data_IF_549828173123
#
_entry.id   IF_549828173123
#
_cell.length_a   1.000
_cell.length_b   1.000
_cell.length_c   1.000
_cell.angle_alpha   90.00
_cell.angle_beta   90.00
_cell.angle_gamma   90.00
#
_symmetry.space_group_name_H-M   'P 1'
#
loop_
_entity.id
_entity.type
_entity.pdbx_description
1 polymer ?
#
# COMPACT_ATOMS: atom_id res chain seq x y z
N UNK A 1 -52.23 50.10 -51.27
CA UNK A 1 -51.36 49.64 -51.77
C UNK A 1 -49.72 49.44 -50.96
N UNK A 2 -50.18 49.50 -49.50
CA UNK A 2 -48.78 48.55 -48.91
C UNK A 2 -48.93 47.26 -48.17
N UNK A 3 -49.94 46.83 -48.59
CA UNK A 3 -49.80 44.73 -48.71
C UNK A 3 -48.92 44.17 -49.25
N UNK A 4 -49.09 44.73 -50.66
CA UNK A 4 -48.44 43.96 -51.86
C UNK A 4 -46.72 44.23 -51.18
N UNK A 5 -46.46 45.11 -51.36
CA UNK A 5 -45.00 45.10 -50.82
C UNK A 5 -44.18 44.61 -49.84
N UNK A 6 -45.25 44.06 -48.75
CA UNK A 6 -45.05 42.92 -47.67
C UNK A 6 -44.66 42.13 -48.22
N UNK A 7 -45.92 41.44 -48.51
CA UNK A 7 -46.10 39.86 -49.28
C UNK A 7 -44.43 39.65 -50.12
N UNK A 8 -44.43 40.88 -51.15
CA UNK A 8 -42.85 40.35 -51.93
C UNK A 8 -41.80 40.49 -51.08
N UNK A 9 -41.54 40.92 -50.21
CA UNK A 9 -40.70 41.04 -48.85
C UNK A 9 -39.93 39.81 -48.29
N UNK A 10 -41.18 39.43 -48.07
CA UNK A 10 -41.19 38.06 -47.25
C UNK A 10 -40.99 37.06 -48.44
N UNK A 11 -41.40 36.52 -49.82
CA UNK A 11 -41.34 35.93 -50.68
C UNK A 11 -40.42 36.05 -50.94
N UNK A 12 -39.66 37.12 -51.14
CA UNK A 12 -37.21 37.01 -51.60
C UNK A 12 -36.85 36.53 -50.11
N UNK A 13 -37.12 36.61 -49.18
CA UNK A 13 -36.35 36.05 -47.84
C UNK A 13 -36.86 34.27 -48.15
N UNK A 14 -37.83 34.12 -48.16
CA UNK A 14 -38.39 33.19 -48.06
C UNK A 14 -37.84 31.81 -49.39
N UNK A 15 -37.55 32.86 -50.59
CA UNK A 15 -37.21 32.23 -51.61
C UNK A 15 -35.32 32.54 -51.98
N UNK A 16 -34.93 33.63 -50.99
CA UNK A 16 -33.43 34.26 -51.20
C UNK A 16 -32.80 33.06 -49.95
N UNK A 17 -33.18 32.40 -49.28
CA UNK A 17 -32.40 31.65 -48.12
C UNK A 17 -32.72 29.86 -48.73
N UNK A 18 -33.94 29.48 -49.14
CA UNK A 18 -34.46 28.20 -49.83
C UNK A 18 -33.83 27.89 -51.32
N UNK A 19 -33.17 28.62 -51.91
CA UNK A 19 -32.68 28.07 -53.74
C UNK A 19 -31.35 28.47 -53.81
N UNK A 20 -30.32 27.80 -53.30
CA UNK A 20 -29.00 27.60 -53.94
C UNK A 20 -27.47 27.15 -53.06
N UNK A 21 -27.81 26.33 -52.31
CA UNK A 21 -26.46 25.12 -51.98
C UNK A 21 -27.05 24.04 -51.96
N UNK A 22 -27.53 23.59 -52.67
CA UNK A 22 -27.73 21.90 -52.46
C UNK A 22 -26.22 21.49 -53.19
N UNK A 23 -25.22 20.63 -52.15
CA UNK A 23 -24.27 19.84 -52.28
C UNK A 23 -23.41 20.17 -51.27
N UNK A 24 -23.63 19.46 -50.77
CA UNK A 24 -22.23 18.90 -49.51
C UNK A 24 -22.18 18.52 -47.73
N UNK A 25 -22.75 17.11 -48.05
CA UNK A 25 -22.24 15.34 -47.36
C UNK A 25 -22.70 16.34 -45.81
N UNK A 26 -24.53 15.50 -46.03
CA UNK A 26 -24.27 13.93 -45.15
C UNK A 26 -23.25 13.90 -43.91
N UNK A 27 -24.34 14.14 -42.67
CA UNK A 27 -24.18 13.61 -41.59
C UNK A 27 -22.69 14.22 -40.31
N UNK A 28 -23.17 14.65 -39.50
CA UNK A 28 -22.95 15.21 -38.02
C UNK A 28 -22.02 16.63 -38.16
N UNK A 29 -22.84 17.39 -37.20
CA UNK A 29 -22.44 18.40 -36.10
C UNK A 29 -21.00 18.86 -36.29
N UNK A 30 -21.56 20.28 -36.55
CA UNK A 30 -20.41 21.23 -36.34
C UNK A 30 -20.42 22.09 -35.51
N UNK A 31 -19.61 22.28 -34.51
CA UNK A 31 -18.57 22.53 -33.73
C UNK A 31 -19.42 23.97 -32.86
N UNK A 32 -18.84 23.79 -31.25
CA UNK A 32 -19.63 25.28 -30.26
C UNK A 32 -18.75 26.15 -30.70
N UNK A 33 -19.51 27.49 -30.97
CA UNK A 33 -19.66 28.96 -31.13
C UNK A 33 -18.91 29.57 -29.72
N UNK A 34 -17.52 29.36 -28.97
CA UNK A 34 -17.41 30.35 -27.69
C UNK A 34 -17.83 31.43 -28.12
N UNK A 35 -18.20 31.39 -26.82
CA UNK A 35 -17.97 33.01 -26.47
C UNK A 35 -18.88 33.75 -24.67
N UNK A 36 -18.53 34.27 -24.06
CA UNK A 36 -18.67 34.68 -22.78
C UNK A 36 -18.89 33.83 -21.14
N UNK A 37 -17.26 33.57 -21.07
CA UNK A 37 -17.01 33.88 -19.34
C UNK A 37 -17.31 33.59 -18.16
N UNK A 38 -17.46 32.43 -18.06
CA UNK A 38 -18.05 32.13 -16.10
C UNK A 38 -18.50 30.91 -16.11
N UNK A 39 -17.92 29.79 -16.69
CA UNK A 39 -18.19 28.29 -16.04
C UNK A 39 -17.88 28.28 -15.04
N UNK A 40 -18.93 28.44 -13.65
CA UNK A 40 -18.76 27.20 -12.67
C UNK A 40 -18.77 25.53 -13.73
N UNK A 41 -17.54 25.01 -12.57
CA UNK A 41 -17.37 23.76 -13.22
C UNK A 41 -18.72 22.94 -12.69
N UNK A 42 -19.49 22.81 -13.43
CA UNK A 42 -20.90 21.97 -13.48
C UNK A 42 -20.38 20.27 -13.26
N UNK A 43 -20.39 20.24 -11.75
CA UNK A 43 -19.99 19.02 -10.93
C UNK A 43 -21.09 17.82 -11.48
N UNK A 44 -19.76 17.36 -13.03
CA UNK A 44 -20.85 16.12 -13.72
C UNK A 44 -20.36 14.99 -12.66
N UNK A 45 -19.68 15.35 -11.98
CA UNK A 45 -19.15 13.96 -11.12
C UNK A 45 -20.15 13.12 -9.94
N UNK A 46 -21.65 13.60 -10.08
CA UNK A 46 -22.98 13.37 -9.61
C UNK A 46 -23.51 12.28 -10.65
N UNK A 47 -23.11 11.85 -12.03
CA UNK A 47 -23.73 10.71 -12.53
C UNK A 47 -23.36 9.46 -12.08
N UNK A 48 -23.91 8.72 -10.83
CA UNK A 48 -23.62 7.45 -10.41
C UNK A 48 -24.24 6.46 -11.04
N UNK A 49 -24.70 6.17 -12.53
CA UNK A 49 -24.62 5.48 -13.39
C UNK A 49 -24.40 4.99 -14.50
N UNK A 50 -23.50 5.21 -15.07
CA UNK A 50 -22.04 5.16 -15.75
C UNK A 50 -21.46 4.17 -15.02
N UNK A 51 -21.40 2.89 -15.35
CA UNK A 51 -20.28 2.19 -15.19
C UNK A 51 -19.50 2.35 -15.88
N UNK A 52 -17.98 3.05 -15.38
CA UNK A 52 -17.08 3.56 -15.96
C UNK A 52 -16.15 2.19 -16.25
N UNK A 53 -15.44 1.98 -17.69
CA UNK A 53 -14.79 0.79 -18.02
C UNK A 53 -13.81 0.84 -16.87
N UNK A 54 -13.88 0.73 -15.53
CA UNK A 54 -12.63 0.51 -14.87
C UNK A 54 -11.90 -0.92 -14.59
N UNK A 55 -11.32 -1.06 -16.40
CA UNK A 55 -10.27 -2.03 -16.25
C UNK A 55 -9.62 -2.44 -15.08
N UNK A 56 -10.12 -3.05 -13.84
CA UNK A 56 -9.38 -2.96 -12.27
C UNK A 56 -8.34 -3.82 -13.07
N UNK A 57 -7.33 -3.72 -13.52
CA UNK A 57 -6.07 -5.15 -12.90
C UNK A 57 -5.91 -4.54 -11.88
N UNK A 58 -5.17 -5.53 -10.89
CA UNK A 58 -5.38 -5.73 -9.71
C UNK A 58 -4.53 -4.56 -8.88
N UNK A 59 -4.24 -3.97 -9.48
CA UNK A 59 -3.54 -2.40 -9.08
C UNK A 59 -4.34 -1.05 -9.45
N UNK A 60 -5.72 -0.93 -9.08
CA UNK A 60 -6.04 0.03 -8.96
C UNK A 60 -5.75 0.90 -7.26
N UNK A 61 -4.58 1.70 -7.95
CA UNK A 61 -4.15 2.59 -6.69
C UNK A 61 -5.32 3.33 -6.28
N UNK A 62 -5.61 2.75 -4.80
CA UNK A 62 -6.65 3.62 -4.32
C UNK A 62 -6.45 5.12 -3.83
N UNK A 63 -7.02 6.09 -5.15
CA UNK A 63 -6.67 7.35 -5.21
C UNK A 63 -7.64 7.93 -3.95
N UNK A 64 -7.37 7.96 -2.71
CA UNK A 64 -7.95 8.82 -1.49
C UNK A 64 -7.55 10.13 -2.18
N UNK A 65 -8.81 10.90 -2.57
CA UNK A 65 -9.34 11.98 -2.85
C UNK A 65 -8.34 13.06 -2.15
N UNK A 66 -7.47 13.76 -3.12
CA UNK A 66 -6.62 14.95 -2.32
C UNK A 66 -5.32 14.64 -1.99
N UNK A 67 -4.92 12.88 -1.82
CA UNK A 67 -3.55 13.02 -1.82
C UNK A 67 -2.62 12.80 -3.42
N UNK A 68 -1.74 13.12 -3.06
CA UNK A 68 -0.57 13.57 -4.25
C UNK A 68 -0.59 11.97 -4.75
N UNK A 69 -0.29 11.93 -6.28
CA UNK A 69 0.16 10.62 -7.24
C UNK A 69 1.48 9.99 -6.13
N UNK A 70 2.23 10.18 -5.47
CA UNK A 70 3.01 9.65 -4.52
C UNK A 70 3.02 9.39 -3.68
N UNK A 71 1.40 9.19 -3.06
CA UNK A 71 0.77 8.72 -1.70
C UNK A 71 0.12 7.75 -1.99
N UNK A 72 1.05 6.20 -1.56
CA UNK A 72 0.33 5.00 -1.68
C UNK A 72 -0.68 4.98 0.23
N UNK A 73 -1.79 4.80 0.10
CA UNK A 73 -2.89 4.63 1.22
C UNK A 73 -3.19 3.27 1.34
N UNK A 74 -3.00 2.08 0.76
CA UNK A 74 -3.01 1.12 0.58
C UNK A 74 -1.83 0.09 1.47
N UNK A 75 -1.03 0.86 1.73
CA UNK A 75 -0.01 0.42 2.81
C UNK A 75 0.65 -0.15 2.14
N UNK A 76 2.01 -0.81 2.31
CA UNK A 76 2.80 -1.85 1.40
C UNK A 76 2.27 -3.23 1.58
N UNK A 77 1.61 -3.50 0.21
CA UNK A 77 1.02 -4.69 -0.18
C UNK A 77 1.74 -5.60 0.05
N UNK A 78 3.35 -5.99 -0.08
CA UNK A 78 4.07 -6.62 0.22
C UNK A 78 4.25 -6.90 1.86
N UNK A 79 3.70 -6.22 2.85
CA UNK A 79 3.39 -6.08 4.37
C UNK A 79 2.11 -6.50 4.66
N UNK A 80 1.18 -6.78 3.62
CA UNK A 80 -0.22 -7.11 4.05
C UNK A 80 -0.06 -8.62 5.45
N UNK A 81 -0.78 -8.07 6.11
CA UNK A 81 -0.85 -9.65 6.93
C UNK A 81 0.48 -9.46 8.38
N UNK A 82 1.40 -8.54 8.16
CA UNK A 82 2.39 -8.66 8.59
C UNK A 82 1.72 -8.06 9.97
N UNK A 83 2.68 -8.84 11.30
CA UNK A 83 2.20 -8.93 12.30
C UNK A 83 3.41 -9.15 13.69
N UNK A 84 3.93 -8.50 14.62
CA UNK A 84 4.57 -8.21 15.35
C UNK A 84 4.31 -9.12 16.36
N UNK A 85 5.37 -10.10 17.08
CA UNK A 85 5.62 -11.08 18.13
C UNK A 85 6.29 -10.42 18.89
N UNK A 86 6.28 -10.37 19.91
CA UNK A 86 7.43 -10.21 21.58
C UNK A 86 7.11 -10.76 22.24
N UNK A 87 8.29 -11.08 22.98
CA UNK A 87 8.12 -12.20 24.36
C UNK A 87 9.89 -12.19 24.66
N UNK A 88 10.40 -12.91 25.86
CA UNK A 88 11.20 -13.52 26.72
C UNK A 88 11.15 -14.71 26.58
N UNK A 89 12.47 -15.30 26.47
CA UNK A 89 12.32 -17.05 26.79
C UNK A 89 12.17 -16.97 28.57
N UNK A 90 12.28 -18.56 29.03
CA UNK A 90 12.69 -18.41 30.15
C UNK A 90 14.08 -18.07 30.58
N UNK A 91 14.85 -18.50 31.90
CA UNK A 91 16.09 -18.33 32.37
C UNK A 91 16.44 -19.61 31.70
N UNK A 92 18.08 -19.42 31.11
CA UNK A 92 18.64 -20.37 30.73
C UNK A 92 19.74 -20.18 31.65
N UNK A 93 20.20 -21.92 32.12
CA UNK A 93 21.75 -21.79 32.40
C UNK A 93 22.67 -21.90 31.84
N UNK A 94 23.64 -21.06 31.77
CA UNK A 94 24.82 -21.09 30.68
C UNK A 94 25.98 -22.83 30.86
N UNK A 95 26.12 -23.37 30.23
CA UNK A 95 26.86 -24.62 30.99
C UNK A 95 28.54 -24.06 30.76
N UNK A 96 29.43 -24.72 30.97
CA UNK A 96 30.10 -25.86 30.16
C UNK A 96 30.50 -25.75 29.49
N UNK A 97 31.59 -24.83 28.40
CA UNK A 97 31.80 -25.38 26.66
C UNK A 97 33.43 -25.71 26.96
N UNK A 98 33.66 -26.71 25.68
CA UNK A 98 34.58 -26.77 25.41
C UNK A 98 36.04 -25.98 25.04
N UNK A 99 35.59 -24.44 24.89
CA UNK A 99 36.71 -23.61 24.86
C UNK A 99 36.17 -22.73 26.12
N UNK A 100 36.97 -21.57 26.86
CA UNK A 100 36.99 -21.13 28.01
C UNK A 100 35.58 -20.13 28.34
N UNK A 101 34.81 -20.69 27.88
CA UNK A 101 33.03 -20.00 27.49
C UNK A 101 32.41 -20.59 28.35
N UNK A 102 31.23 -19.73 28.79
CA UNK A 102 30.04 -20.88 29.35
C UNK A 102 29.08 -20.32 28.40
N UNK A 103 28.65 -21.00 27.60
CA UNK A 103 27.66 -21.22 26.13
C UNK A 103 26.33 -22.11 26.35
N UNK A 104 25.34 -21.60 25.89
CA UNK A 104 24.08 -22.29 25.70
C UNK A 104 23.40 -22.10 24.38
N UNK A 105 22.70 -22.71 24.18
CA UNK A 105 21.29 -22.58 23.53
C UNK A 105 20.25 -23.20 23.85
N UNK A 106 19.04 -22.33 23.45
CA UNK A 106 17.66 -22.77 24.00
C UNK A 106 16.76 -22.35 23.06
N UNK A 107 15.44 -23.50 22.29
CA UNK A 107 14.65 -22.73 21.44
C UNK A 107 13.28 -22.13 22.24
N UNK A 108 13.29 -20.87 21.29
CA UNK A 108 12.14 -19.81 21.43
C UNK A 108 10.94 -19.89 20.78
N UNK A 109 9.87 -20.11 21.18
CA UNK A 109 8.78 -20.83 20.60
C UNK A 109 7.63 -19.23 20.59
N UNK A 110 7.54 -18.81 19.41
CA UNK A 110 6.63 -17.89 19.45
C UNK A 110 4.83 -18.04 19.62
N UNK A 111 4.58 -17.46 20.68
CA UNK A 111 3.12 -17.25 20.92
C UNK A 111 2.14 -17.78 19.83
N UNK A 112 2.40 -17.14 18.35
CA UNK A 112 1.77 -17.52 16.94
C UNK A 112 2.37 -17.99 16.16
N UNK A 113 2.03 -18.92 15.44
CA UNK A 113 3.23 -19.21 14.31
C UNK A 113 2.98 -18.34 13.04
N UNK A 114 3.90 -17.99 12.36
CA UNK A 114 4.36 -17.10 11.24
C UNK A 114 3.57 -18.06 9.96
N UNK A 115 3.41 -17.40 8.80
CA UNK A 115 2.93 -18.01 7.47
C UNK A 115 4.09 -18.56 7.76
N UNK A 116 5.11 -17.32 7.31
CA UNK A 116 7.09 -18.23 7.09
C UNK A 116 7.62 -17.79 7.74
N UNK A 117 8.93 -17.48 7.79
CA UNK A 117 9.93 -17.49 8.33
C UNK A 117 10.09 -15.77 8.95
N UNK A 118 9.98 -15.29 9.61
CA UNK A 118 10.05 -14.09 10.34
C UNK A 118 11.15 -12.70 10.10
N UNK A 119 11.25 -11.83 10.58
CA UNK A 119 12.50 -11.17 11.07
C UNK A 119 12.40 -10.95 12.43
N UNK A 120 13.62 -11.11 13.17
CA UNK A 120 13.93 -11.62 14.37
C UNK A 120 15.16 -10.57 15.00
N UNK A 121 14.49 -9.37 16.03
CA UNK A 121 15.61 -8.69 16.45
C UNK A 121 15.62 -9.63 17.74
N UNK A 122 16.68 -10.22 17.94
CA UNK A 122 16.98 -10.60 19.66
C UNK A 122 18.38 -9.67 20.78
N UNK A 123 17.72 -9.28 21.86
CA UNK A 123 18.71 -9.21 22.69
C UNK A 123 18.94 -10.16 23.93
N UNK A 124 20.01 -10.21 24.44
CA UNK A 124 20.42 -11.38 25.81
C UNK A 124 20.54 -10.39 27.00
N UNK A 125 19.52 -10.72 27.70
CA UNK A 125 20.32 -10.35 29.30
C UNK A 125 20.40 -11.17 30.12
N UNK A 126 22.17 -11.13 30.91
CA UNK A 126 22.65 -11.98 31.34
C UNK A 126 21.95 -11.29 32.77
N UNK A 127 21.30 -12.63 33.48
CA UNK A 127 20.93 -11.89 35.24
C UNK A 127 21.71 -12.55 36.62
N UNK A 128 22.67 -13.50 36.59
CA UNK A 128 23.34 -13.42 37.07
C UNK A 128 25.16 -13.66 37.05
N UNK A 129 25.72 -13.81 37.87
CA UNK A 129 27.12 -14.44 37.65
C UNK A 129 28.67 -14.07 36.53
N UNK A 130 27.64 -13.58 35.43
CA UNK A 130 28.20 -13.44 33.97
C UNK A 130 28.90 -12.12 33.44
N UNK A 131 29.68 -11.87 32.97
CA UNK A 131 30.07 -10.71 31.71
C UNK A 131 29.90 -11.44 30.40
N UNK A 132 28.54 -10.87 30.29
CA UNK A 132 28.04 -11.06 29.17
C UNK A 132 29.31 -10.91 27.25
N UNK A 133 29.38 -12.25 26.93
CA UNK A 133 30.15 -11.56 25.91
C UNK A 133 28.72 -11.64 24.60
N UNK A 134 28.11 -12.08 24.69
CA UNK A 134 26.81 -11.53 23.30
C UNK A 134 25.95 -13.16 23.51
N UNK A 135 25.20 -12.37 22.69
CA UNK A 135 24.27 -13.74 22.15
C UNK A 135 23.31 -13.30 20.92
N UNK A 136 22.95 -14.15 20.33
CA UNK A 136 22.48 -14.23 18.89
C UNK A 136 21.69 -15.10 18.48
N UNK A 137 20.79 -14.82 17.41
CA UNK A 137 20.44 -15.92 16.60
C UNK A 137 21.07 -17.22 16.03
N UNK A 138 20.78 -18.38 16.65
CA UNK A 138 21.65 -19.75 16.13
C UNK A 138 21.28 -19.97 14.14
N UNK A 139 22.63 -19.72 13.55
CA UNK A 139 22.41 -19.95 12.55
C UNK A 139 21.60 -20.56 11.41
N UNK A 140 20.54 -20.49 10.67
CA UNK A 140 19.59 -21.54 10.20
C UNK A 140 18.62 -22.00 11.21
N UNK A 141 18.37 -21.75 12.62
CA UNK A 141 17.54 -21.71 13.50
C UNK A 141 16.18 -21.07 13.38
N UNK A 142 15.71 -20.07 12.37
CA UNK A 142 14.76 -19.28 12.39
C UNK A 142 13.55 -20.54 11.47
N UNK A 143 12.32 -20.43 12.33
CA UNK A 143 11.40 -21.09 11.40
C UNK A 143 9.94 -19.83 11.59
N UNK A 144 9.11 -20.77 10.97
CA UNK A 144 7.44 -20.16 10.97
C UNK A 144 7.26 -20.08 12.98
N UNK A 145 7.73 -21.48 13.43
CA UNK A 145 6.78 -21.18 14.86
C UNK A 145 8.22 -20.92 16.06
N UNK A 146 9.47 -20.97 15.66
CA UNK A 146 10.74 -19.88 16.28
C UNK A 146 11.83 -19.75 16.20
N UNK A 147 12.47 -20.05 16.93
CA UNK A 147 14.27 -20.08 16.84
C UNK A 147 15.38 -20.25 17.90
N UNK A 148 16.38 -20.80 17.20
CA UNK A 148 17.28 -21.01 18.31
C UNK A 148 17.87 -19.84 19.14
N UNK A 149 18.09 -19.28 20.37
CA UNK A 149 18.79 -18.28 20.78
C UNK A 149 19.92 -18.69 21.26
N UNK A 150 21.61 -18.01 20.95
CA UNK A 150 22.14 -18.45 22.08
C UNK A 150 23.18 -17.56 22.93
N UNK A 151 23.37 -18.20 24.00
CA UNK A 151 24.26 -16.43 24.57
C UNK A 151 25.57 -17.47 25.21
N UNK A 152 26.34 -16.74 25.37
CA UNK A 152 27.82 -16.84 25.69
C UNK A 152 28.55 -15.76 27.08
N UNK A 153 29.39 -16.62 28.21
CA UNK A 153 30.35 -15.37 29.04
C UNK A 153 31.47 -15.86 29.33
N UNK A 154 32.22 -15.12 29.49
CA UNK A 154 33.65 -15.42 29.75
C UNK A 154 34.34 -15.69 30.98
N UNK A 155 33.18 -15.34 31.93
CA UNK A 155 33.33 -15.18 33.31
C UNK A 155 33.50 -16.22 34.29
N UNK A 156 31.93 -16.39 34.66
CA UNK A 156 31.48 -17.44 35.06
C UNK A 156 30.44 -18.13 35.00
N UNK A 157 29.61 -19.44 35.12
CA UNK A 157 28.45 -19.86 34.38
C UNK A 157 27.16 -19.13 35.33
N UNK A 158 26.54 -19.13 34.87
CA UNK A 158 25.29 -17.57 35.03
C UNK A 158 23.74 -18.17 34.29
N UNK A 159 23.33 -17.46 34.47
CA UNK A 159 21.98 -16.97 33.62
C UNK A 159 21.68 -16.22 32.73
N UNK A 160 20.81 -16.73 31.59
CA UNK A 160 20.42 -15.46 30.35
C UNK A 160 18.84 -15.73 30.44
N UNK A 161 18.50 -14.74 29.66
CA UNK A 161 17.52 -14.17 29.14
C UNK A 161 17.28 -13.83 27.95
N UNK A 162 16.34 -14.58 26.91
CA UNK A 162 16.33 -13.77 25.79
C UNK A 162 15.07 -13.29 24.91
N UNK A 163 15.57 -11.35 25.21
CA UNK A 163 14.04 -10.84 24.46
C UNK A 163 14.47 -10.64 23.29
N UNK A 164 12.87 -10.55 22.64
CA UNK A 164 13.18 -10.88 21.25
C UNK A 164 11.65 -9.54 21.40
N UNK A 165 12.04 -9.33 19.61
CA UNK A 165 10.44 -8.90 18.71
C UNK A 165 10.50 -9.40 17.17
N UNK A 166 9.53 -10.00 16.75
CA UNK A 166 9.69 -10.52 15.82
C UNK A 166 8.32 -10.31 14.77
N UNK A 167 9.03 -9.99 13.81
CA UNK A 167 8.31 -8.98 12.40
C UNK A 167 7.81 -10.32 11.25
N UNK A 168 6.52 -10.52 10.63
CA UNK A 168 6.57 -11.50 9.67
C UNK A 168 5.21 -11.72 9.38
N UNK A 169 4.77 -12.21 8.23
CA UNK A 169 2.87 -12.79 8.14
C UNK A 169 3.21 -14.03 8.80
#
# INVERSE_FOLDING_TARGET
MKFKQILALVFAIALGYGAGQQGGKLWATDYPTGGGVGVHPVNLASDVTGELPHGSTSDDAANVHGLPASVNVLGNRDASGEFVARGTSGSITLGTSDLPSYAQSAAVTFGTAFSSAPRVVMTTEVTSGANALGGGIGNGSLTTTGFTGFASSNANAGSAIYHYIALGT
#
